data_IF_860129671592
#
_entry.id   IF_860129671592
#
_cell.length_a   1.000
_cell.length_b   1.000
_cell.length_c   1.000
_cell.angle_alpha   90.00
_cell.angle_beta   90.00
_cell.angle_gamma   90.00
#
_symmetry.space_group_name_H-M   'P 1'
#
loop_
_entity.id
_entity.type
_entity.pdbx_description
1 polymer ?
#
# COMPACT_ATOMS: atom_id res chain seq x y z
N UNK A 1 9.96 -33.78 -0.69
CA UNK A 1 9.33 -32.69 -0.17
C UNK A 1 7.93 -32.85 -0.41
N UNK A 2 7.17 -33.12 0.80
CA UNK A 2 5.56 -33.72 1.18
C UNK A 2 4.83 -31.86 0.41
N UNK A 3 4.27 -31.79 -0.59
CA UNK A 3 3.06 -30.47 -0.77
C UNK A 3 2.15 -30.60 0.27
N UNK A 4 1.87 -29.59 0.29
CA UNK A 4 0.43 -28.97 1.37
C UNK A 4 -0.93 -29.30 0.83
N UNK A 5 -2.09 -29.72 1.68
CA UNK A 5 -2.75 -30.53 0.51
C UNK A 5 -3.61 -29.13 -0.01
N UNK A 6 -3.14 -27.65 0.61
CA UNK A 6 -3.93 -26.69 -0.18
C UNK A 6 -2.76 -25.80 -1.34
N UNK A 7 -1.77 -26.57 -1.48
CA UNK A 7 -0.46 -25.81 -2.39
C UNK A 7 -1.17 -26.58 -3.54
N UNK A 8 -1.74 -25.76 -4.60
CA UNK A 8 -2.24 -25.81 -6.12
C UNK A 8 -1.59 -25.40 -7.09
N UNK A 9 -0.26 -24.59 -6.68
CA UNK A 9 0.43 -24.27 -7.56
C UNK A 9 2.39 -24.61 -7.09
N UNK A 10 3.18 -25.30 -7.97
CA UNK A 10 4.73 -25.22 -7.05
C UNK A 10 4.91 -23.85 -6.20
N UNK A 11 4.46 -23.26 -5.68
CA UNK A 11 4.63 -22.38 -4.36
C UNK A 11 6.28 -22.04 -4.00
N UNK A 12 6.60 -21.29 -3.59
CA UNK A 12 6.72 -20.20 -4.80
C UNK A 12 7.91 -20.39 -6.29
N UNK A 13 7.61 -19.47 -7.42
CA UNK A 13 8.30 -19.41 -8.77
C UNK A 13 9.15 -18.53 -8.60
N UNK A 14 10.50 -18.23 -8.11
CA UNK A 14 10.88 -16.68 -7.88
C UNK A 14 10.93 -15.52 -8.90
N UNK A 15 10.77 -16.44 -10.11
CA UNK A 15 10.85 -15.57 -11.25
C UNK A 15 9.16 -14.78 -11.38
N UNK A 16 8.09 -15.36 -10.96
CA UNK A 16 6.95 -14.99 -10.93
C UNK A 16 6.74 -13.69 -10.28
N UNK A 17 7.29 -14.01 -9.23
CA UNK A 17 7.38 -13.10 -7.30
C UNK A 17 8.40 -11.72 -8.11
N UNK A 18 9.46 -11.92 -8.75
CA UNK A 18 10.12 -10.57 -8.97
C UNK A 18 9.29 -9.95 -9.95
N UNK A 19 8.78 -10.62 -10.93
CA UNK A 19 8.05 -9.70 -11.90
C UNK A 19 6.88 -9.06 -11.41
N UNK A 20 6.31 -9.35 -10.61
CA UNK A 20 5.23 -9.16 -9.88
C UNK A 20 5.62 -7.60 -8.42
N UNK A 21 6.66 -7.77 -8.15
CA UNK A 21 7.39 -6.81 -7.36
C UNK A 21 7.51 -5.73 -8.28
N UNK A 22 8.67 -5.99 -9.42
CA UNK A 22 9.19 -5.11 -10.86
C UNK A 22 7.75 -4.06 -10.84
N UNK A 23 6.65 -4.70 -11.97
CA UNK A 23 5.60 -4.53 -11.97
C UNK A 23 5.31 -3.42 -11.25
N UNK A 24 4.66 -4.34 -9.76
CA UNK A 24 4.11 -3.67 -8.58
C UNK A 24 5.17 -1.62 -7.81
N UNK A 25 6.47 -2.03 -7.95
CA UNK A 25 7.38 -0.61 -7.76
C UNK A 25 7.20 -0.13 -9.27
N UNK A 26 6.88 -0.64 -10.66
CA UNK A 26 6.66 0.95 -11.45
C UNK A 26 5.81 1.72 -11.19
N UNK A 27 4.88 0.73 -10.99
CA UNK A 27 3.20 1.39 -10.61
C UNK A 27 3.65 2.33 -9.71
N UNK A 28 4.04 1.61 -8.26
CA UNK A 28 4.19 2.98 -7.13
C UNK A 28 4.91 3.83 -7.47
N UNK A 29 5.73 3.65 -7.81
CA UNK A 29 7.26 5.25 -9.04
C UNK A 29 6.56 5.90 -9.26
N UNK A 30 5.77 5.45 -10.21
CA UNK A 30 5.03 6.54 -11.12
C UNK A 30 4.01 7.45 -10.74
N UNK A 31 3.76 6.64 -9.51
CA UNK A 31 2.40 7.53 -9.01
C UNK A 31 3.18 8.30 -7.96
N UNK A 32 4.26 7.68 -7.13
CA UNK A 32 4.67 9.03 -6.84
C UNK A 32 5.93 9.92 -7.45
N UNK A 33 6.30 9.92 -8.79
CA UNK A 33 6.25 10.94 -9.54
C UNK A 33 5.41 11.71 -9.85
N UNK A 34 4.38 10.97 -10.12
CA UNK A 34 3.01 12.15 -10.17
C UNK A 34 2.33 13.31 -9.22
N UNK A 35 2.59 12.78 -7.81
CA UNK A 35 3.18 13.60 -6.69
C UNK A 35 4.11 15.01 -7.07
N UNK A 36 5.39 14.62 -7.46
CA UNK A 36 6.23 15.51 -8.15
C UNK A 36 5.83 16.43 -9.16
N UNK A 37 5.00 16.32 -9.67
CA UNK A 37 4.73 17.12 -10.90
C UNK A 37 2.73 17.77 -10.64
N UNK A 38 2.04 16.83 -9.97
CA UNK A 38 0.69 17.33 -9.65
C UNK A 38 0.69 18.63 -8.61
N UNK A 39 0.79 20.04 -9.45
CA UNK A 39 0.32 21.71 -8.49
C UNK A 39 -0.91 21.72 -8.01
N UNK A 40 -1.06 21.21 -6.59
CA UNK A 40 -1.88 21.19 -5.52
C UNK A 40 -1.28 21.97 -3.94
N UNK A 41 -2.17 22.73 -3.54
CA UNK A 41 -1.88 23.25 -2.66
C UNK A 41 -1.32 22.03 -1.68
N UNK A 42 -1.28 20.98 -1.52
CA UNK A 42 -1.17 19.40 -0.87
C UNK A 42 0.83 19.66 -0.71
N UNK A 43 0.98 20.07 -2.25
CA UNK A 43 2.40 20.09 -2.54
C UNK A 43 3.28 20.71 -1.97
N UNK A 44 2.44 22.26 -1.13
CA UNK A 44 3.11 23.09 -0.62
C UNK A 44 2.56 22.87 0.92
N UNK A 45 2.16 22.06 1.35
CA UNK A 45 1.50 22.14 2.42
C UNK A 45 2.42 21.05 3.72
N UNK A 46 2.57 21.39 5.12
CA UNK A 46 3.38 20.23 6.06
C UNK A 46 2.56 19.26 5.88
N UNK A 47 4.04 18.16 5.86
CA UNK A 47 3.50 16.92 5.66
C UNK A 47 3.54 16.51 4.24
N UNK A 48 3.65 17.03 3.15
CA UNK A 48 3.39 16.92 1.87
C UNK A 48 1.60 15.99 1.46
N UNK A 49 2.38 15.45 0.57
CA UNK A 49 1.01 14.41 0.06
C UNK A 49 0.90 13.12 1.23
N UNK A 50 1.74 13.14 2.69
CA UNK A 50 1.79 12.28 3.47
C UNK A 50 0.60 12.43 4.47
N UNK A 51 -0.03 13.85 4.50
CA UNK A 51 -1.22 13.58 5.43
C UNK A 51 -2.15 12.85 5.02
N UNK A 52 -2.28 12.19 3.96
CA UNK A 52 -3.19 11.27 3.29
C UNK A 52 -2.36 9.59 3.63
N UNK A 53 -3.64 9.11 3.70
CA UNK A 53 -3.44 7.96 4.43
C UNK A 53 -3.32 6.92 3.18
N UNK A 54 -3.59 6.89 2.04
CA UNK A 54 -3.21 6.35 0.55
C UNK A 54 -1.69 6.78 0.44
N UNK A 55 -1.57 8.10 0.57
CA UNK A 55 -0.23 8.00 -0.19
C UNK A 55 1.30 7.14 1.50
N UNK A 56 0.60 7.22 2.59
CA UNK A 56 1.31 6.66 3.42
C UNK A 56 1.08 5.10 2.95
N UNK A 57 0.14 4.42 2.72
CA UNK A 57 -0.23 2.92 2.35
C UNK A 57 0.79 2.77 1.22
N UNK A 58 0.83 3.51 0.12
CA UNK A 58 1.68 3.73 -1.07
C UNK A 58 3.21 3.47 -0.81
N UNK A 59 3.73 4.03 -0.05
CA UNK A 59 4.87 4.17 0.60
C UNK A 59 4.93 2.47 1.28
N UNK A 60 4.48 2.04 1.87
CA UNK A 60 4.68 1.16 2.22
C UNK A 60 4.52 -0.26 1.39
N UNK A 61 3.11 0.18 0.54
CA UNK A 61 3.73 -0.81 -0.49
C UNK A 61 4.56 -0.79 -1.30
N UNK A 62 5.23 -0.23 -1.66
CA UNK A 62 6.48 0.59 -2.49
C UNK A 62 7.85 -0.23 -1.72
N UNK A 63 7.63 0.19 -0.04
CA UNK A 63 9.03 -0.41 0.42
C UNK A 63 8.87 -2.22 0.75
N UNK A 64 7.59 -2.63 0.69
CA UNK A 64 7.14 -4.26 0.76
C UNK A 64 7.72 -4.57 -0.57
N UNK A 65 7.64 -4.05 -1.84
CA UNK A 65 7.57 -4.66 -2.86
C UNK A 65 9.39 -4.45 -3.62
N UNK A 66 10.08 -3.46 -2.87
CA UNK A 66 11.23 -2.96 -3.04
C UNK A 66 12.26 -4.12 -1.62
N UNK A 67 11.48 -4.40 -0.84
CA UNK A 67 12.60 -5.75 0.41
C UNK A 67 12.14 -6.91 -1.02
N UNK A 68 10.49 -7.14 -1.58
CA UNK A 68 10.84 -8.45 -2.60
C UNK A 68 11.64 -8.69 -3.50
N UNK A 69 11.81 -7.63 -4.30
CA UNK A 69 12.82 -7.52 -5.34
C UNK A 69 14.24 -7.85 -4.80
N UNK A 70 14.48 -7.42 -3.68
CA UNK A 70 15.74 -7.68 -3.06
C UNK A 70 16.00 -8.92 -2.26
N UNK A 71 15.20 -9.67 -1.96
CA UNK A 71 14.79 -11.04 -1.98
C UNK A 71 15.00 -11.37 -2.69
N UNK A 72 13.85 -11.75 -3.99
CA UNK A 72 14.14 -12.38 -5.20
C UNK A 72 15.53 -13.14 -6.01
N UNK A 73 16.44 -11.27 -6.08
CA UNK A 73 17.35 -11.61 -6.60
C UNK A 73 18.54 -11.96 -5.39
N UNK A 74 18.55 -11.48 -4.37
CA UNK A 74 19.51 -12.13 -3.08
C UNK A 74 19.42 -13.06 -2.65
N UNK A 75 18.28 -13.48 -2.42
CA UNK A 75 17.96 -15.09 -1.56
C UNK A 75 18.10 -15.10 0.47
N UNK A 76 18.32 -13.83 0.27
CA UNK A 76 19.02 -13.24 1.56
C UNK A 76 17.15 -13.55 2.57
N UNK A 77 17.14 -14.09 3.68
CA UNK A 77 15.91 -14.56 4.31
C UNK A 77 15.76 -13.51 4.97
N UNK A 78 16.24 -12.12 5.57
CA UNK A 78 16.20 -11.30 6.41
C UNK A 78 15.13 -10.39 5.62
N UNK A 79 15.44 -10.60 4.07
CA UNK A 79 14.51 -9.35 3.14
C UNK A 79 13.58 -9.88 2.90
N UNK A 80 13.37 -11.18 2.84
CA UNK A 80 12.18 -11.55 2.58
C UNK A 80 11.18 -11.63 3.90
N UNK A 81 12.10 -11.92 5.36
CA UNK A 81 10.92 -11.65 6.39
C UNK A 81 10.34 -10.28 6.26
N UNK A 82 11.53 -9.16 6.35
CA UNK A 82 11.36 -7.62 5.88
C UNK A 82 9.73 -7.16 5.35
N UNK A 83 9.88 -7.69 3.86
CA UNK A 83 9.31 -7.85 2.95
C UNK A 83 7.85 -8.30 3.51
N UNK A 84 7.55 -9.17 4.64
CA UNK A 84 6.45 -9.91 4.67
C UNK A 84 5.86 -9.21 5.93
N UNK A 85 6.91 -8.81 7.03
CA UNK A 85 6.38 -7.78 8.17
C UNK A 85 5.85 -6.67 7.64
N UNK A 86 6.07 -6.19 6.04
CA UNK A 86 5.62 -4.91 6.14
C UNK A 86 4.18 -5.22 5.09
N UNK A 87 3.92 -6.26 4.21
CA UNK A 87 3.64 -6.66 3.23
C UNK A 87 1.86 -6.94 4.41
N UNK A 88 1.95 -7.50 5.26
CA UNK A 88 1.24 -7.72 6.72
C UNK A 88 0.36 -6.42 6.59
N UNK A 89 0.79 -5.38 7.10
CA UNK A 89 0.42 -4.61 7.31
C UNK A 89 -0.67 -3.95 6.01
N UNK A 90 0.72 -3.52 5.18
CA UNK A 90 0.23 -2.69 3.78
C UNK A 90 -0.85 -2.95 3.47
N UNK A 91 -1.30 -4.35 3.07
CA UNK A 91 -2.20 -5.32 2.43
C UNK A 91 -3.79 -4.85 2.70
N UNK A 92 -4.03 -5.78 4.18
CA UNK A 92 -5.56 -5.20 4.45
C UNK A 92 -5.82 -3.30 4.67
N UNK A 93 -4.29 -2.43 5.18
CA UNK A 93 -4.73 -1.06 4.47
C UNK A 93 -4.96 -0.81 2.68
N UNK A 94 -4.40 -0.77 2.60
CA UNK A 94 -4.92 -0.67 0.96
C UNK A 94 -6.03 -1.36 0.45
N UNK A 95 -6.40 -2.88 0.70
CA UNK A 95 -7.75 -2.78 0.61
C UNK A 95 -9.01 -2.24 0.93
N UNK A 96 -8.92 -1.69 2.46
CA UNK A 96 -9.24 -0.88 3.17
C UNK A 96 -9.61 0.47 2.52
N UNK A 97 -8.53 1.13 1.81
CA UNK A 97 -8.31 2.47 1.31
C UNK A 97 -9.30 2.24 -0.31
N UNK A 98 -8.78 1.03 -0.76
CA UNK A 98 -9.19 1.16 -1.75
C UNK A 98 -11.42 0.68 -2.13
N UNK A 99 -11.83 -0.21 -0.98
CA UNK A 99 -12.94 -0.40 -0.61
C UNK A 99 -14.18 1.21 -0.44
N UNK A 100 -13.11 1.88 0.76
CA UNK A 100 -13.77 3.06 1.13
C UNK A 100 -13.55 3.87 -0.25
N UNK A 101 -12.83 4.46 -1.21
CA UNK A 101 -12.55 5.19 -1.94
C UNK A 101 -13.39 5.01 -2.47
N UNK A 102 -13.44 3.62 -3.86
CA UNK A 102 -14.53 3.07 -4.72
C UNK A 102 -15.81 3.43 -3.89
N UNK A 103 -16.04 2.58 -3.25
CA UNK A 103 -17.25 2.45 -2.41
C UNK A 103 -18.13 4.03 -2.58
N UNK A 104 -17.37 5.34 -2.03
CA UNK A 104 -17.77 6.43 -1.57
C UNK A 104 -17.76 7.19 -2.91
N UNK A 105 -17.23 6.82 -3.23
CA UNK A 105 -16.96 7.91 -5.29
C UNK A 105 -18.05 6.95 -6.40
N UNK A 106 -18.32 6.20 -6.13
CA UNK A 106 -19.66 5.37 -6.86
C UNK A 106 -20.91 5.72 -6.32
N UNK A 107 -20.69 6.20 -5.04
CA UNK A 107 -22.17 7.22 -4.54
C UNK A 107 -22.39 8.76 -4.71
N UNK A 108 -21.27 9.42 -4.74
CA UNK A 108 -21.01 10.78 -4.54
C UNK A 108 -19.35 11.23 -4.38
N UNK A 109 -19.28 11.26 -5.51
CA UNK A 109 -17.55 12.12 -5.51
C UNK A 109 -17.09 13.01 -4.67
N UNK A 110 -19.07 14.22 -4.82
CA UNK A 110 -17.74 15.39 -4.29
C UNK A 110 -17.55 15.24 -2.60
N UNK A 111 -17.92 13.78 -2.33
CA UNK A 111 -17.59 13.58 -0.76
C UNK A 111 -16.21 13.65 -0.48
N UNK A 112 -14.97 13.04 -1.45
CA UNK A 112 -13.81 12.81 -1.97
C UNK A 112 -12.54 14.00 -2.55
N UNK A 113 -13.51 14.82 -3.24
CA UNK A 113 -12.77 15.36 -4.21
C UNK A 113 -13.93 16.82 -4.31
N UNK A 114 -13.02 17.79 -3.45
CA UNK A 114 -13.61 19.21 -4.32
C UNK A 114 -13.92 19.28 -5.62
N UNK A 115 -14.97 19.90 -5.87
CA UNK A 115 -15.62 20.24 -7.59
C UNK A 115 -14.09 20.74 -8.55
N UNK A 116 -13.67 21.52 -7.96
CA UNK A 116 -12.05 22.19 -8.31
C UNK A 116 -11.14 20.92 -8.72
N UNK A 117 -11.32 20.21 -8.17
CA UNK A 117 -10.17 18.60 -8.48
C UNK A 117 -10.57 18.22 -8.84
N UNK A 118 -9.61 17.57 -9.77
CA UNK A 118 -9.80 16.06 -10.54
C UNK A 118 -8.65 15.81 -10.77
N UNK A 119 -8.76 14.32 -10.63
CA UNK A 119 -7.98 13.37 -10.84
C UNK A 119 -8.12 12.68 -11.88
N UNK A 120 -6.98 12.29 -12.76
CA UNK A 120 -7.16 11.47 -14.56
C UNK A 120 -7.54 10.22 -13.83
N UNK A 121 -8.43 9.25 -14.50
CA UNK A 121 -8.06 7.74 -14.34
C UNK A 121 -7.33 6.76 -13.73
N UNK A 122 -5.92 7.30 -14.06
CA UNK A 122 -4.70 6.75 -14.34
C UNK A 122 -3.85 6.65 -12.83
N UNK A 123 -3.28 7.99 -12.91
CA UNK A 123 -2.94 8.37 -11.35
C UNK A 123 -4.09 7.66 -10.30
N UNK A 124 -5.76 7.54 -10.60
CA UNK A 124 -6.57 7.60 -9.31
C UNK A 124 -6.68 5.47 -9.39
N UNK A 125 -6.62 4.98 -10.61
CA UNK A 125 -6.45 3.72 -10.56
C UNK A 125 -5.28 3.32 -9.57
N UNK A 126 -4.20 3.94 -10.34
CA UNK A 126 -2.74 4.34 -9.26
C UNK A 126 -2.46 4.19 -7.94
N UNK A 127 -3.41 5.06 -7.53
CA UNK A 127 -3.04 5.69 -5.85
C UNK A 127 -4.60 4.59 -5.47
N UNK A 128 -5.44 4.42 -5.95
CA UNK A 128 -6.54 3.55 -4.90
C UNK A 128 -6.96 2.12 -5.09
N UNK A 129 -6.33 1.72 -6.19
CA UNK A 129 -6.62 0.03 -6.58
C UNK A 129 -5.67 -0.64 -6.93
N UNK A 130 -4.10 -0.12 -7.57
CA UNK A 130 -2.90 -1.02 -8.05
C UNK A 130 -2.42 -1.48 -6.63
N UNK A 131 -2.42 -0.65 -5.77
CA UNK A 131 -1.92 -1.36 -4.38
C UNK A 131 -2.63 -2.29 -3.73
N UNK A 132 -3.57 -2.26 -3.65
CA UNK A 132 -4.64 -3.53 -2.97
C UNK A 132 -4.04 -4.70 -3.96
N UNK A 133 -4.49 -4.38 -5.35
CA UNK A 133 -4.65 -5.91 -6.29
C UNK A 133 -3.16 -6.51 -5.83
N UNK A 134 -2.12 -5.50 -5.92
CA UNK A 134 -0.51 -5.96 -6.15
C UNK A 134 -0.09 -6.84 -4.43
N UNK A 135 -0.40 -6.04 -3.75
CA UNK A 135 -0.45 -6.46 -2.62
C UNK A 135 -1.32 -7.54 -2.49
N UNK A 136 -2.45 -7.70 -2.59
CA UNK A 136 -3.29 -9.27 -2.49
C UNK A 136 -2.83 -10.53 -3.36
N UNK A 137 -2.56 -10.23 -4.73
CA UNK A 137 -1.90 -11.18 -5.41
C UNK A 137 -0.33 -11.58 -5.09
N UNK A 138 0.18 -10.71 -4.41
CA UNK A 138 1.56 -11.44 -3.41
C UNK A 138 1.27 -11.74 -2.24
N UNK A 139 0.36 -11.69 -1.18
CA UNK A 139 0.11 -12.14 -0.15
C UNK A 139 -0.12 -13.55 -0.36
N UNK A 140 -1.63 -13.65 -1.36
CA UNK A 140 -2.28 -15.03 -1.44
C UNK A 140 -1.12 -16.25 -2.45
N UNK A 141 -0.45 -15.72 -3.41
CA UNK A 141 0.44 -16.41 -4.47
C UNK A 141 1.81 -16.68 -3.96
N UNK A 142 2.44 -15.71 -3.32
CA UNK A 142 4.19 -15.70 -2.83
C UNK A 142 4.29 -15.55 -1.78
N UNK A 143 3.62 -15.13 -0.47
CA UNK A 143 3.83 -15.22 0.69
C UNK A 143 3.58 -15.81 1.40
N UNK A 144 4.13 -16.99 2.42
CA UNK A 144 3.53 -17.36 3.55
C UNK A 144 2.26 -16.96 4.07
N UNK A 145 1.28 -17.59 4.64
CA UNK A 145 0.65 -17.63 5.16
C UNK A 145 0.41 -16.48 6.39
N UNK A 146 -0.38 -15.88 6.91
CA UNK A 146 -0.59 -14.72 8.06
C UNK A 146 -0.22 -15.60 9.30
N UNK A 147 0.84 -15.27 10.38
CA UNK A 147 1.43 -15.79 11.54
C UNK A 147 1.00 -15.03 12.23
N UNK A 148 0.43 -13.61 12.38
CA UNK A 148 0.11 -12.83 13.81
C UNK A 148 -1.03 -13.28 14.01
N UNK A 149 -0.95 -13.54 15.58
CA UNK A 149 -1.96 -13.30 16.49
C UNK A 149 -3.40 -12.37 16.35
N UNK A 150 -4.19 -12.28 16.37
CA UNK A 150 -5.85 -11.61 16.80
C UNK A 150 -5.38 -10.53 17.53
N UNK A 151 -4.59 -10.74 18.74
CA UNK A 151 -4.59 -9.48 19.85
C UNK A 151 -3.36 -8.74 19.36
N UNK A 152 -2.22 -9.79 18.58
CA UNK A 152 -1.00 -9.09 18.00
C UNK A 152 -1.63 -7.58 16.64
N UNK A 153 -2.29 -8.33 16.21
CA UNK A 153 -3.33 -7.58 15.00
C UNK A 153 -3.71 -6.57 15.36
N UNK A 154 -4.52 -6.40 16.69
CA UNK A 154 -5.32 -5.65 17.19
C UNK A 154 -4.49 -4.63 18.13
N UNK A 155 -3.71 -5.10 18.23
CA UNK A 155 -2.63 -4.01 19.29
C UNK A 155 -2.28 -3.25 18.13
N UNK A 156 -1.36 -4.15 17.24
CA UNK A 156 -0.52 -2.84 15.53
C UNK A 156 -1.57 -2.07 15.24
N UNK A 157 -3.08 -2.56 14.68
CA UNK A 157 -3.89 -1.41 14.23
C UNK A 157 -4.35 -0.53 15.01
N UNK A 158 -4.28 -0.52 16.45
CA UNK A 158 -4.10 0.32 17.46
C UNK A 158 -3.53 1.07 17.52
N UNK A 159 -2.17 0.60 17.21
CA UNK A 159 -1.32 1.82 17.98
C UNK A 159 -1.21 2.83 16.44
N UNK A 160 -1.15 1.97 15.06
CA UNK A 160 -1.19 2.43 13.74
C UNK A 160 -2.03 3.52 13.34
N UNK A 161 -3.48 3.42 14.01
CA UNK A 161 -4.58 4.59 13.80
C UNK A 161 -4.71 5.73 14.99
N UNK A 162 -3.77 5.24 16.14
CA UNK A 162 -3.43 6.72 16.80
C UNK A 162 -2.38 7.37 16.28
N UNK A 163 -1.27 6.86 15.77
CA UNK A 163 0.01 7.23 15.29
C UNK A 163 -0.10 8.55 13.85
N UNK A 164 -1.30 7.72 13.16
CA UNK A 164 -1.71 8.63 12.40
C UNK A 164 -2.67 9.89 12.36
N UNK A 165 -3.04 9.37 13.17
CA UNK A 165 -4.65 10.74 14.11
C UNK A 165 -3.89 11.57 14.92
N UNK A 166 -2.66 11.37 15.49
CA UNK A 166 -1.67 12.24 15.84
C UNK A 166 -0.69 13.07 14.65
N UNK A 167 -1.13 12.32 13.54
CA UNK A 167 -0.12 12.79 12.38
C UNK A 167 -0.57 14.22 11.83
N UNK A 168 -2.36 13.17 11.22
CA UNK A 168 -3.04 14.63 10.54
C UNK A 168 -3.61 15.77 11.55
N UNK A 169 -3.60 15.02 13.32
CA UNK A 169 -3.59 16.24 13.74
C UNK A 169 -2.87 17.45 13.73
N UNK A 170 -1.45 16.95 13.74
CA UNK A 170 -0.22 17.91 13.10
C UNK A 170 -0.17 18.92 12.02
N UNK A 171 -0.34 17.84 10.97
CA UNK A 171 -0.88 18.26 9.82
C UNK A 171 -1.53 19.22 9.97
N UNK A 172 -2.86 19.15 10.33
CA UNK A 172 -4.12 20.47 10.64
C UNK A 172 -3.53 21.48 11.44
N UNK A 173 -2.68 21.32 12.65
CA UNK A 173 -2.52 22.83 13.60
C UNK A 173 -1.31 23.27 12.36
N UNK A 174 -0.61 22.78 11.29
CA UNK A 174 0.09 23.76 10.42
C UNK A 174 -0.43 24.22 9.08
N UNK A 175 -1.07 23.24 8.62
CA UNK A 175 -2.03 23.64 7.51
C UNK A 175 -3.44 24.81 7.74
N UNK A 176 -4.20 23.92 8.70
CA UNK A 176 -5.28 24.48 8.91
C UNK A 176 -6.45 23.88 8.26
N UNK A 177 -6.07 22.64 7.54
CA UNK A 177 -7.47 21.66 7.21
C UNK A 177 -6.04 20.59 7.18
#
# INVERSE_FOLDING_TARGET
MASHPLQRLTSPSRSLSLILHVLGVASFSYNFHFLTTWDTPFAKAYGWHFQFLTIIGLTSSLVAFAFGILADLTSVPVLFQAKNAVAVLATPLEVVISILYWGIRFIDTSLLIPDDFRLDLLPDVGFHLAPAVFLTLDLILFSPPWTISAYGTMTLSTVLAFAYWYWVELCFSHNGW
#
